data_IF_891448080566
#
_entry.id   IF_891448080566
#
_cell.length_a   1.000
_cell.length_b   1.000
_cell.length_c   1.000
_cell.angle_alpha   90.00
_cell.angle_beta   90.00
_cell.angle_gamma   90.00
#
_symmetry.space_group_name_H-M   'P 1'
#
loop_
_entity.id
_entity.type
_entity.pdbx_description
1 polymer ?
#
# COMPACT_ATOMS: atom_id res chain seq x y z
N UNK A 1 -7.84 31.64 7.52
CA UNK A 1 -6.27 32.69 7.21
C UNK A 1 -6.50 32.09 5.93
N UNK A 2 -6.43 33.90 5.46
CA UNK A 2 -6.17 33.86 3.96
C UNK A 2 -4.71 33.14 3.69
N UNK A 3 -4.46 32.61 2.44
CA UNK A 3 -2.76 32.35 1.90
C UNK A 3 -2.65 33.04 1.20
N UNK A 4 -1.06 33.13 1.39
CA UNK A 4 -0.44 34.37 0.36
C UNK A 4 0.95 33.78 -0.30
N UNK A 5 1.24 34.08 -1.37
CA UNK A 5 2.20 33.79 -1.93
C UNK A 5 3.13 35.02 -2.08
N UNK A 6 4.32 34.73 -2.52
CA UNK A 6 5.42 36.05 -2.82
C UNK A 6 5.28 36.49 -4.28
N UNK A 7 5.52 37.70 -5.18
CA UNK A 7 5.38 37.98 -6.15
C UNK A 7 6.70 39.55 -6.32
N UNK A 8 7.76 39.51 -6.95
CA UNK A 8 8.67 40.18 -6.88
C UNK A 8 9.27 40.37 -5.68
N UNK A 9 9.13 39.67 -4.20
CA UNK A 9 9.33 40.15 -3.00
C UNK A 9 7.94 40.70 -2.30
N UNK A 10 7.18 40.73 -2.81
CA UNK A 10 5.52 41.44 -2.29
C UNK A 10 4.66 40.48 -1.95
N UNK A 11 4.04 40.43 -0.30
CA UNK A 11 3.10 39.41 -0.45
C UNK A 11 2.14 39.44 -1.28
N UNK A 12 1.38 38.48 -1.80
CA UNK A 12 0.08 38.45 -2.41
C UNK A 12 -0.72 37.80 -2.07
N UNK A 13 -1.78 37.64 -1.81
CA UNK A 13 -3.05 37.02 -0.91
C UNK A 13 -3.77 36.39 -2.14
N UNK A 14 -3.67 34.89 -2.15
CA UNK A 14 -4.35 34.06 -3.39
C UNK A 14 -5.98 34.39 -3.65
N UNK A 15 -6.27 34.15 -5.24
CA UNK A 15 -7.41 34.40 -5.04
C UNK A 15 -8.16 33.39 -4.77
N UNK A 16 -9.41 33.35 -4.59
CA UNK A 16 -10.13 32.42 -3.71
C UNK A 16 -10.78 30.73 -4.88
N UNK A 17 -10.22 31.57 -6.41
CA UNK A 17 -10.07 30.45 -7.43
C UNK A 17 -8.69 29.66 -7.32
N UNK A 18 -7.95 30.15 -6.65
CA UNK A 18 -6.59 29.54 -6.96
C UNK A 18 -6.21 28.70 -5.07
N UNK A 19 -7.08 29.08 -3.97
CA UNK A 19 -7.54 28.49 -3.25
C UNK A 19 -8.00 27.45 -3.90
N UNK A 20 -9.45 27.50 -3.84
CA UNK A 20 -9.97 26.08 -4.65
C UNK A 20 -9.01 24.98 -5.26
N UNK A 21 -8.60 25.50 -5.98
CA UNK A 21 -7.67 24.59 -7.00
C UNK A 21 -6.77 24.13 -5.86
N UNK A 22 -5.86 24.29 -4.74
CA UNK A 22 -5.52 23.80 -3.89
C UNK A 22 -5.75 22.47 -3.10
N UNK A 23 -7.07 23.12 -2.29
CA UNK A 23 -7.79 22.23 -1.67
C UNK A 23 -8.08 20.87 -2.77
N UNK A 24 -8.75 21.31 -3.86
CA UNK A 24 -9.33 19.92 -4.57
C UNK A 24 -7.94 18.77 -5.03
N UNK A 25 -6.68 19.48 -5.75
CA UNK A 25 -5.02 19.04 -5.58
C UNK A 25 -5.26 18.10 -3.94
N UNK A 26 -5.39 18.75 -3.14
CA UNK A 26 -5.60 18.30 -1.93
C UNK A 26 -5.96 17.16 -1.27
N UNK A 27 -7.29 17.39 -1.36
CA UNK A 27 -8.55 16.45 -1.95
C UNK A 27 -8.25 14.95 -2.20
N UNK A 28 -7.86 15.63 -4.01
CA UNK A 28 -7.56 14.54 -5.19
C UNK A 28 -6.45 13.28 -4.21
N UNK A 29 -5.40 13.99 -4.06
CA UNK A 29 -4.06 13.32 -3.14
C UNK A 29 -4.28 12.67 -2.31
N UNK A 30 -5.06 13.24 -1.36
CA UNK A 30 -5.48 12.54 -0.20
C UNK A 30 -6.22 10.92 -0.54
N UNK A 31 -7.33 11.21 -1.77
CA UNK A 31 -8.00 10.12 -1.38
C UNK A 31 -7.20 8.98 -2.49
N UNK A 32 -6.41 9.19 -3.11
CA UNK A 32 -5.41 8.65 -4.14
C UNK A 32 -4.52 7.69 -2.52
N UNK A 33 -4.47 7.88 -1.38
CA UNK A 33 -3.59 7.42 -0.57
C UNK A 33 -3.73 6.01 -0.62
N UNK A 34 -5.00 5.64 0.07
CA UNK A 34 -5.30 4.05 0.44
C UNK A 34 -5.15 3.46 -0.78
N UNK A 35 -5.11 4.01 -2.32
CA UNK A 35 -4.56 3.50 -3.83
C UNK A 35 -3.19 3.16 -3.54
N UNK A 36 -2.27 3.73 -3.00
CA UNK A 36 -0.80 3.77 -3.46
C UNK A 36 -0.74 3.04 -2.72
N UNK A 37 -1.11 2.81 -0.83
CA UNK A 37 -0.83 2.38 0.21
C UNK A 37 -0.87 0.79 0.10
N UNK A 38 -2.24 0.13 -0.90
CA UNK A 38 -2.41 -1.17 -1.08
C UNK A 38 -1.89 -1.30 -2.21
N UNK A 39 -1.46 -0.49 -3.65
CA UNK A 39 -0.70 -1.09 -4.28
C UNK A 39 1.22 -1.58 -3.92
N UNK A 40 1.22 -0.72 -3.26
CA UNK A 40 2.49 -0.87 -2.21
C UNK A 40 2.48 -2.20 -1.52
N UNK A 41 1.28 -2.73 -0.90
CA UNK A 41 1.35 -3.87 -0.31
C UNK A 41 1.16 -5.06 -1.54
N UNK A 42 -0.03 -5.03 -2.22
CA UNK A 42 0.16 -5.54 -3.07
C UNK A 42 1.27 -6.43 -3.86
N UNK A 43 2.07 -5.25 -3.93
CA UNK A 43 3.58 -5.60 -4.75
C UNK A 43 4.56 -6.45 -3.98
N UNK A 44 4.83 -5.95 -2.44
CA UNK A 44 5.50 -7.03 -1.72
C UNK A 44 4.98 -8.01 -1.48
N UNK A 45 3.87 -8.18 -1.14
CA UNK A 45 3.34 -9.24 -1.05
C UNK A 45 2.92 -10.50 -2.43
N UNK A 46 3.45 -9.66 -3.06
CA UNK A 46 3.17 -10.33 -4.61
C UNK A 46 5.31 -10.93 -4.77
N UNK A 47 6.03 -10.05 -4.00
CA UNK A 47 7.29 -10.52 -3.82
C UNK A 47 7.48 -11.70 -3.19
N UNK A 48 7.29 -11.67 -2.20
CA UNK A 48 7.25 -12.73 -1.29
C UNK A 48 6.43 -14.29 -1.80
N UNK A 49 5.04 -13.86 -2.09
CA UNK A 49 4.68 -14.83 -2.83
C UNK A 49 5.88 -15.67 -4.32
N UNK A 50 6.26 -14.87 -5.04
CA UNK A 50 7.31 -15.13 -6.15
C UNK A 50 8.59 -15.85 -4.98
N UNK A 51 8.70 -15.41 -4.04
CA UNK A 51 10.00 -15.75 -3.68
C UNK A 51 10.27 -17.05 -2.91
N UNK A 52 9.13 -17.79 -2.59
CA UNK A 52 7.93 -19.24 -2.26
C UNK A 52 7.59 -19.86 -3.14
N UNK A 53 7.61 -19.24 -4.74
CA UNK A 53 7.70 -20.47 -5.21
C UNK A 53 7.83 -21.96 -5.63
N UNK A 54 9.16 -21.82 -5.48
CA UNK A 54 10.26 -23.06 -5.40
C UNK A 54 9.61 -24.16 -4.21
N UNK A 55 8.59 -23.37 -3.13
CA UNK A 55 8.52 -24.67 -2.33
C UNK A 55 7.24 -25.74 -2.58
N UNK A 56 6.71 -25.40 -3.60
CA UNK A 56 5.10 -26.07 -4.63
C UNK A 56 5.46 -26.58 -6.10
N UNK A 57 7.04 -26.42 -6.15
CA UNK A 57 7.69 -27.46 -7.03
C UNK A 57 7.43 -29.07 -6.77
N UNK A 58 7.07 -29.38 -7.63
CA UNK A 58 7.12 -31.08 -7.27
C UNK A 58 8.86 -32.00 -6.27
N UNK A 59 9.42 -30.96 -7.21
CA UNK A 59 10.88 -31.66 -6.83
C UNK A 59 11.39 -31.03 -5.46
N UNK A 60 10.41 -30.13 -4.91
CA UNK A 60 10.95 -29.51 -3.61
C UNK A 60 11.85 -30.45 -2.43
N UNK A 61 12.82 -30.57 -2.02
CA UNK A 61 13.24 -30.86 -0.47
C UNK A 61 13.00 -31.02 0.47
N UNK A 62 11.51 -30.00 0.88
CA UNK A 62 10.73 -30.14 1.96
C UNK A 62 9.60 -31.20 2.03
N UNK A 63 9.58 -31.65 3.32
CA UNK A 63 8.70 -32.36 4.26
C UNK A 63 7.44 -32.39 3.98
N UNK A 64 6.52 -33.49 4.02
CA UNK A 64 4.87 -33.04 3.77
C UNK A 64 4.04 -31.75 4.91
N UNK A 65 4.57 -31.73 6.16
CA UNK A 65 4.43 -30.87 7.12
C UNK A 65 5.03 -28.99 6.55
N UNK A 66 6.48 -29.36 6.19
CA UNK A 66 6.58 -28.09 6.07
C UNK A 66 5.93 -27.40 4.70
N UNK A 67 5.70 -28.50 3.80
CA UNK A 67 5.17 -28.42 2.35
C UNK A 67 3.71 -27.62 2.98
N UNK A 68 2.88 -28.06 3.84
CA UNK A 68 1.48 -27.70 4.29
C UNK A 68 1.82 -26.32 5.08
N UNK A 69 2.81 -25.88 5.90
CA UNK A 69 3.64 -24.86 6.42
C UNK A 69 3.18 -23.90 5.88
N UNK A 70 4.05 -23.82 4.44
CA UNK A 70 4.48 -23.00 3.08
C UNK A 70 2.83 -22.92 2.54
N UNK A 71 2.40 -23.42 2.25
CA UNK A 71 1.09 -23.65 1.32
C UNK A 71 0.03 -22.55 2.45
N UNK A 72 0.08 -22.84 3.79
CA UNK A 72 -0.65 -22.06 4.28
C UNK A 72 0.37 -20.20 4.75
N UNK A 73 1.22 -20.10 4.57
CA UNK A 73 1.85 -19.24 4.61
C UNK A 73 1.45 -18.40 3.28
N UNK A 74 1.58 -18.96 1.84
CA UNK A 74 1.33 -18.58 1.07
C UNK A 74 -0.27 -17.94 0.48
N UNK A 75 -1.43 -18.75 1.49
CA UNK A 75 -2.41 -18.80 1.32
C UNK A 75 -2.82 -17.16 2.32
N UNK A 76 -2.14 -17.27 3.48
CA UNK A 76 -1.72 -15.99 3.63
C UNK A 76 -1.48 -14.90 3.33
N UNK A 77 -0.94 -15.06 2.70
CA UNK A 77 -0.47 -13.64 1.62
C UNK A 77 -0.98 -13.26 0.72
N UNK A 78 -1.66 -14.30 0.00
CA UNK A 78 -3.09 -14.31 -0.70
C UNK A 78 -4.29 -13.31 0.04
N UNK A 79 -4.56 -14.03 0.84
CA UNK A 79 -5.56 -13.07 1.76
C UNK A 79 -5.61 -12.20 2.43
N UNK A 80 -4.17 -11.48 2.67
CA UNK A 80 -4.00 -10.23 3.23
C UNK A 80 -4.42 -9.15 2.80
N UNK A 81 -4.74 -8.75 1.62
CA UNK A 81 -5.60 -7.71 1.27
C UNK A 81 -6.58 -7.65 1.93
N UNK A 82 -7.83 -8.78 2.36
CA UNK A 82 -9.33 -9.30 2.30
C UNK A 82 -9.52 -8.01 3.66
N UNK A 83 -10.53 -7.42 3.11
CA UNK A 83 -11.36 -6.38 4.43
C UNK A 83 -10.63 -5.19 4.86
N UNK A 84 -9.28 -5.27 4.03
CA UNK A 84 -8.62 -3.41 3.48
C UNK A 84 -9.69 -2.75 2.73
N UNK A 85 -10.03 -1.21 3.40
CA UNK A 85 -10.97 -0.76 2.80
C UNK A 85 -10.38 0.94 3.19
N UNK A 86 -9.42 1.26 3.86
CA UNK A 86 -9.01 2.51 4.58
C UNK A 86 -7.23 2.57 4.55
N UNK A 87 -6.54 3.18 3.97
CA UNK A 87 -4.90 3.57 4.39
C UNK A 87 -4.63 3.24 5.90
N UNK A 88 -5.32 3.33 6.77
CA UNK A 88 -5.05 3.26 8.39
C UNK A 88 -4.79 1.59 8.25
N UNK A 89 -5.88 0.88 7.58
CA UNK A 89 -6.12 -0.61 7.78
C UNK A 89 -4.74 -1.36 6.98
N UNK A 90 -4.40 -0.37 5.85
CA UNK A 90 -3.27 -0.81 5.09
C UNK A 90 -2.04 -1.12 6.42
N UNK A 91 -1.63 0.26 6.55
CA UNK A 91 -0.70 0.61 6.88
C UNK A 91 -0.71 -0.22 8.67
N UNK A 92 -1.76 -1.24 8.56
CA UNK A 92 -1.34 -1.65 10.00
C UNK A 92 -1.51 -3.35 9.95
N UNK A 93 -1.42 -3.62 8.47
CA UNK A 93 -1.35 -5.01 8.33
C UNK A 93 -0.15 -5.46 8.67
N UNK A 94 -0.09 -7.00 9.11
CA UNK A 94 1.16 -7.85 9.42
C UNK A 94 1.44 -8.59 8.77
N UNK A 95 2.89 -8.86 7.96
CA UNK A 95 2.61 -10.23 7.21
C UNK A 95 3.29 -11.14 8.12
N UNK A 96 2.99 -12.37 7.82
CA UNK A 96 2.86 -13.75 8.61
C UNK A 96 3.98 -14.26 8.06
N UNK A 97 4.53 -14.85 9.22
CA UNK A 97 5.88 -14.90 9.76
C UNK A 97 6.24 -16.32 8.52
N UNK A 98 7.36 -16.51 8.11
CA UNK A 98 7.77 -17.63 6.81
C UNK A 98 8.18 -18.75 7.70
N UNK A 99 7.68 -19.95 7.69
CA UNK A 99 7.69 -21.68 8.06
C UNK A 99 9.01 -21.38 8.38
#
# INVERSE_FOLDING_TARGET
MAEHKLVDGVKIELTSQEIAQRQAEATAWANGAFDRAIAGLRSRRNALIASSDWTVLSDSPLSETEKTAWLEYRQDLRDITEGLNTEAKVKAVVFPEKP
#
